data_IF_846931555596
#
_entry.id   IF_846931555596
#
_cell.length_a   1.000
_cell.length_b   1.000
_cell.length_c   1.000
_cell.angle_alpha   90.00
_cell.angle_beta   90.00
_cell.angle_gamma   90.00
#
_symmetry.space_group_name_H-M   'P 1'
#
loop_
_entity.id
_entity.type
_entity.pdbx_description
1 polymer ?
#
# COMPACT_ATOMS: atom_id res chain seq x y z
N UNK A 1 -1.46 17.92 11.21
CA UNK A 1 -2.01 18.50 9.72
C UNK A 1 -3.66 18.39 10.00
N UNK A 2 -4.09 19.38 9.92
CA UNK A 2 -5.88 19.41 9.43
C UNK A 2 -6.51 20.14 8.24
N UNK A 3 -6.91 19.55 7.35
CA UNK A 3 -7.40 18.10 6.92
C UNK A 3 -5.86 17.66 6.61
N UNK A 4 -6.20 16.02 6.66
CA UNK A 4 -5.18 15.19 6.15
C UNK A 4 -5.21 14.41 4.93
N UNK A 5 -6.71 14.45 5.07
CA UNK A 5 -7.18 14.01 3.70
C UNK A 5 -8.49 14.82 2.73
N UNK A 6 -9.85 14.81 2.96
CA UNK A 6 -10.77 15.48 2.61
C UNK A 6 -11.08 17.20 3.00
N UNK A 7 -10.86 17.86 1.93
CA UNK A 7 -10.70 19.47 1.93
C UNK A 7 -11.70 20.30 1.82
N UNK A 8 -12.96 19.62 1.64
CA UNK A 8 -14.54 19.73 1.67
C UNK A 8 -14.87 20.07 2.80
N UNK A 9 -16.34 20.61 2.99
CA UNK A 9 -16.97 21.37 4.05
C UNK A 9 -18.09 19.77 4.70
N UNK A 10 -18.94 19.09 3.65
CA UNK A 10 -19.55 18.17 4.20
C UNK A 10 -19.11 16.67 4.36
N UNK A 11 -19.65 16.16 5.69
CA UNK A 11 -19.13 14.76 5.46
C UNK A 11 -18.48 14.11 4.04
N UNK A 12 -17.56 13.23 4.29
CA UNK A 12 -17.53 12.97 2.95
C UNK A 12 -17.64 11.43 2.90
N UNK A 13 -16.88 10.38 3.71
CA UNK A 13 -17.03 8.97 4.05
C UNK A 13 -16.48 8.97 5.12
N UNK A 14 -16.89 7.74 5.47
CA UNK A 14 -16.34 6.91 6.72
C UNK A 14 -14.42 7.18 7.33
N UNK A 15 -14.06 7.30 6.30
CA UNK A 15 -12.34 7.06 6.53
C UNK A 15 -12.10 8.26 5.81
N UNK A 16 -11.80 9.45 5.36
CA UNK A 16 -11.89 10.64 4.30
C UNK A 16 -10.49 11.08 4.80
N UNK A 17 -9.67 10.76 5.57
CA UNK A 17 -8.27 11.33 6.14
C UNK A 17 -7.31 10.57 4.97
N UNK A 18 -6.11 10.87 5.60
CA UNK A 18 -4.79 10.18 4.72
C UNK A 18 -4.73 8.76 5.23
N UNK A 19 -3.85 7.96 4.09
CA UNK A 19 -3.89 6.46 4.51
C UNK A 19 -2.64 6.19 4.51
N UNK A 20 -2.10 5.53 3.37
CA UNK A 20 -0.74 5.09 3.15
C UNK A 20 0.09 5.95 3.17
N UNK A 21 1.12 6.42 3.82
CA UNK A 21 2.38 7.25 3.84
C UNK A 21 3.75 6.82 3.37
N UNK A 22 4.36 7.42 3.09
CA UNK A 22 5.93 7.00 2.69
C UNK A 22 6.52 8.23 2.17
N UNK A 23 8.06 8.49 2.84
CA UNK A 23 9.40 9.30 2.39
C UNK A 23 9.08 9.20 0.72
N UNK A 24 9.56 10.28 0.19
CA UNK A 24 9.91 10.71 -0.97
C UNK A 24 11.58 10.29 -1.03
N UNK A 25 12.53 10.03 -2.60
CA UNK A 25 13.85 10.29 -2.10
C UNK A 25 14.22 11.71 -1.44
N UNK A 26 13.81 12.61 -1.50
CA UNK A 26 14.17 13.73 -1.20
C UNK A 26 13.79 13.81 0.61
N UNK A 27 13.29 12.62 0.99
CA UNK A 27 12.63 12.81 2.36
C UNK A 27 11.63 13.50 2.58
N UNK A 28 10.89 13.73 1.71
CA UNK A 28 9.33 14.66 2.12
C UNK A 28 8.53 13.43 2.37
N UNK A 29 7.35 13.76 3.10
CA UNK A 29 5.94 12.88 3.34
C UNK A 29 5.26 13.18 2.20
N UNK A 30 5.12 11.94 1.93
CA UNK A 30 4.23 11.88 0.44
C UNK A 30 3.30 11.03 1.01
N UNK A 31 1.97 11.01 0.97
CA UNK A 31 0.67 10.17 1.27
C UNK A 31 -0.46 10.46 0.28
N UNK A 32 -1.35 9.31 0.65
CA UNK A 32 -2.48 8.86 -0.33
C UNK A 32 -3.68 9.68 1.06
N UNK A 33 -4.57 10.20 0.03
CA UNK A 33 -5.66 11.01 0.83
C UNK A 33 -7.07 10.02 -0.12
N UNK A 34 -7.81 9.72 1.05
CA UNK A 34 -8.64 8.89 0.39
C UNK A 34 -10.33 10.18 0.30
N UNK A 35 -10.46 11.28 1.04
CA UNK A 35 -11.34 11.91 0.65
C UNK A 35 -11.15 13.15 -0.47
N UNK A 36 -9.51 13.11 -1.08
CA UNK A 36 -9.56 14.27 -2.07
C UNK A 36 -9.37 13.72 -3.26
N UNK A 37 -9.16 12.18 -3.21
CA UNK A 37 -9.28 11.63 -4.09
C UNK A 37 -7.76 11.65 -4.94
N UNK A 38 -6.38 11.03 -4.08
CA UNK A 38 -5.33 12.08 -4.73
C UNK A 38 -3.97 11.60 -3.82
N UNK A 39 -3.05 11.52 -4.42
CA UNK A 39 -1.79 11.53 -3.63
C UNK A 39 -1.18 12.49 -3.15
N UNK A 40 -0.31 12.89 -2.41
CA UNK A 40 0.17 14.43 -2.40
C UNK A 40 1.27 14.60 -1.31
N UNK A 41 2.20 15.22 -1.18
CA UNK A 41 3.35 15.06 -0.79
C UNK A 41 3.55 16.95 0.09
N UNK A 42 3.84 16.70 1.04
CA UNK A 42 3.86 17.80 2.12
C UNK A 42 4.89 18.91 1.71
N UNK A 43 4.72 19.95 1.44
CA UNK A 43 5.63 20.86 1.06
C UNK A 43 6.45 21.47 2.42
N UNK A 44 7.86 22.14 1.88
CA UNK A 44 8.75 22.30 2.93
C UNK A 44 7.99 23.40 4.18
N UNK A 45 7.09 24.66 3.61
CA UNK A 45 6.45 25.46 4.37
C UNK A 45 5.23 24.87 4.55
N UNK A 46 4.85 24.00 4.90
CA UNK A 46 3.48 23.40 5.20
C UNK A 46 2.38 23.44 3.95
N UNK A 47 1.39 22.60 3.90
CA UNK A 47 0.81 22.43 2.58
C UNK A 47 1.03 21.60 1.91
N UNK A 48 0.16 21.01 0.98
CA UNK A 48 0.27 20.20 -0.03
C UNK A 48 0.42 19.87 -1.10
N UNK A 49 0.91 19.40 -1.82
CA UNK A 49 0.98 19.28 -3.41
C UNK A 49 0.70 17.77 -4.04
N UNK A 50 -0.56 18.33 -4.88
CA UNK A 50 -1.01 17.26 -5.89
C UNK A 50 0.33 16.82 -6.77
N UNK A 51 0.21 14.88 -6.59
CA UNK A 51 1.01 14.22 -7.34
C UNK A 51 0.29 13.45 -8.48
N UNK A 52 -0.93 12.99 -8.14
CA UNK A 52 -1.51 12.53 -9.12
C UNK A 52 -3.09 12.52 -8.52
N UNK A 53 -4.21 12.84 -9.27
CA UNK A 53 -5.61 12.84 -8.39
C UNK A 53 -6.51 12.61 -9.84
N UNK A 54 -6.08 12.85 -10.90
CA UNK A 54 -6.93 11.96 -12.35
C UNK A 54 -5.66 10.93 -12.93
N UNK A 55 -6.46 9.76 -13.60
CA UNK A 55 -5.95 8.76 -15.25
C UNK A 55 -6.99 9.17 -15.92
N UNK A 56 -6.88 9.38 -17.02
CA UNK A 56 -7.11 10.10 -18.29
C UNK A 56 -8.58 10.74 -17.93
N UNK A 57 -8.44 12.18 -17.43
CA UNK A 57 -9.67 12.95 -17.12
C UNK A 57 -10.44 12.52 -15.89
N UNK A 58 -10.45 11.23 -15.77
CA UNK A 58 -10.99 10.98 -14.22
C UNK A 58 -10.60 10.44 -13.45
N UNK A 59 -11.32 10.98 -12.04
CA UNK A 59 -10.64 11.10 -11.02
C UNK A 59 -9.97 9.12 -10.52
N UNK A 60 -9.35 9.73 -9.78
CA UNK A 60 -8.70 7.96 -8.99
C UNK A 60 -9.69 7.76 -7.79
N UNK A 61 -9.85 6.31 -7.98
CA UNK A 61 -10.90 5.76 -6.67
C UNK A 61 -10.48 6.89 -5.06
N UNK A 62 -9.67 6.09 -4.47
CA UNK A 62 -9.40 6.34 -3.45
C UNK A 62 -7.93 5.62 -2.98
N UNK A 63 -6.75 6.36 -2.96
CA UNK A 63 -5.38 5.96 -2.83
C UNK A 63 -5.15 5.27 -1.84
N UNK A 64 -4.33 4.49 -1.34
CA UNK A 64 -4.46 3.16 -0.55
C UNK A 64 -3.09 3.71 0.20
N UNK A 65 -2.49 2.99 -0.99
CA UNK A 65 -0.58 2.89 -0.07
C UNK A 65 -0.05 3.04 -1.58
N UNK A 66 1.31 3.55 -0.85
CA UNK A 66 2.29 4.02 -1.79
C UNK A 66 3.50 3.72 -1.76
N UNK A 67 4.62 3.48 -2.89
CA UNK A 67 5.63 3.04 -2.65
C UNK A 67 6.63 3.80 -3.53
N UNK A 68 8.32 4.16 -3.26
CA UNK A 68 9.05 5.13 -4.87
C UNK A 68 10.04 3.65 -4.92
N UNK A 69 10.79 4.21 -5.87
CA UNK A 69 12.31 3.07 -6.09
C UNK A 69 13.09 4.20 -6.43
N UNK A 70 14.14 4.50 -6.44
CA UNK A 70 15.47 4.93 -6.49
C UNK A 70 15.40 5.83 -7.34
N UNK A 71 14.76 5.89 -8.56
CA UNK A 71 14.62 6.83 -9.49
C UNK A 71 13.86 7.83 -8.97
N UNK A 72 13.02 7.31 -8.12
CA UNK A 72 11.70 8.53 -7.61
C UNK A 72 10.54 8.40 -8.55
N UNK A 73 9.98 7.31 -9.36
CA UNK A 73 8.67 6.99 -9.67
C UNK A 73 8.35 6.31 -7.95
N UNK A 74 6.68 6.98 -8.11
CA UNK A 74 5.96 6.91 -7.52
C UNK A 74 4.68 5.21 -7.25
N UNK A 75 4.81 4.63 -7.08
CA UNK A 75 3.78 3.50 -6.58
C UNK A 75 2.81 3.19 -6.48
N UNK A 76 1.64 3.05 -6.57
CA UNK A 76 0.18 3.49 -5.62
C UNK A 76 -0.94 3.03 -6.02
N UNK A 77 -1.85 2.34 -5.27
CA UNK A 77 -2.86 1.49 -5.23
C UNK A 77 -4.22 2.10 -5.17
N UNK A 78 -5.04 2.03 -5.70
CA UNK A 78 -6.43 2.87 -5.74
C UNK A 78 -7.57 2.25 -5.94
N UNK A 79 -7.78 1.23 -4.50
CA UNK A 79 -9.00 0.69 -4.44
C UNK A 79 -9.86 2.10 -4.31
N UNK A 80 -11.25 1.78 -3.98
CA UNK A 80 -12.55 2.33 -3.82
C UNK A 80 -12.64 2.26 -2.20
N UNK A 81 -12.31 2.24 -0.87
CA UNK A 81 -12.37 2.05 0.36
C UNK A 81 -12.44 3.29 0.66
N UNK A 82 -11.99 4.66 0.17
CA UNK A 82 -12.68 6.03 0.75
C UNK A 82 -13.62 6.79 -0.49
N UNK A 83 -14.13 6.32 -0.70
CA UNK A 83 -15.30 6.77 -1.59
C UNK A 83 -16.76 6.42 -0.40
N UNK A 84 -17.44 7.57 -0.78
CA UNK A 84 -18.63 7.39 0.29
C UNK A 84 -19.41 6.38 0.72
N UNK A 85 -20.11 5.44 -0.38
CA UNK A 85 -20.46 3.96 0.21
C UNK A 85 -19.12 3.08 -0.04
N UNK A 86 -18.02 3.37 -0.03
CA UNK A 86 -16.95 2.85 -0.10
C UNK A 86 -16.88 1.93 -1.36
N UNK A 87 -16.24 0.35 -1.00
CA UNK A 87 -16.68 -0.75 -2.42
C UNK A 87 -17.95 -0.96 -3.20
N UNK A 88 -18.95 -0.19 -2.71
CA UNK A 88 -20.12 -0.34 -2.89
C UNK A 88 -20.69 1.17 -4.03
N UNK A 89 -19.47 2.09 -3.94
CA UNK A 89 -19.84 3.00 -4.26
C UNK A 89 -20.03 2.92 -6.40
N UNK A 90 -21.14 3.59 -6.62
CA UNK A 90 -21.08 3.34 -8.10
C UNK A 90 -21.65 4.87 -8.66
N UNK A 91 -21.92 6.33 -7.84
CA UNK A 91 -22.71 7.12 -8.21
C UNK A 91 -21.36 8.20 -7.85
N UNK A 92 -20.21 8.05 -7.67
CA UNK A 92 -19.22 8.89 -7.30
C UNK A 92 -18.03 8.63 -7.84
N UNK A 93 -17.74 6.98 -8.53
CA UNK A 93 -16.71 6.42 -8.85
C UNK A 93 -16.92 6.96 -10.42
N UNK A 94 -15.54 6.97 -10.90
CA UNK A 94 -15.35 7.63 -12.11
C UNK A 94 -14.56 6.24 -13.00
N UNK A 95 -13.78 5.63 -12.57
CA UNK A 95 -12.73 4.62 -12.77
C UNK A 95 -13.51 3.15 -12.82
N UNK A 96 -13.73 2.38 -13.54
CA UNK A 96 -14.58 1.04 -13.25
C UNK A 96 -14.25 -0.03 -12.87
N UNK A 97 -12.61 0.23 -12.50
CA UNK A 97 -11.86 -1.35 -12.11
C UNK A 97 -11.21 -0.58 -10.80
N UNK A 98 -10.53 -1.09 -10.14
CA UNK A 98 -9.39 -0.68 -8.80
C UNK A 98 -7.87 -0.91 -9.88
N UNK A 99 -6.91 0.03 -9.64
CA UNK A 99 -5.66 0.43 -10.14
C UNK A 99 -4.13 0.13 -9.40
N UNK A 100 -3.26 -0.54 -10.17
CA UNK A 100 -2.04 -0.43 -9.44
C UNK A 100 -1.25 0.71 -11.01
N UNK A 101 -0.93 2.22 -10.15
CA UNK A 101 -0.56 3.24 -11.14
C UNK A 101 1.25 2.98 -10.32
N UNK A 102 1.87 4.11 -11.44
CA UNK A 102 3.02 4.79 -11.07
C UNK A 102 3.05 5.88 -11.81
N UNK A 103 3.68 6.58 -11.19
CA UNK A 103 3.80 8.52 -11.48
C UNK A 103 5.26 8.24 -11.62
N UNK A 104 5.79 8.83 -13.06
CA UNK A 104 7.33 9.33 -13.40
C UNK A 104 7.74 10.63 -12.54
N UNK A 105 8.93 10.81 -11.98
CA UNK A 105 9.57 12.06 -11.61
C UNK A 105 8.81 13.36 -12.24
N UNK A 106 8.81 12.95 -13.76
CA UNK A 106 8.51 13.86 -14.36
C UNK A 106 6.57 14.59 -14.33
N UNK A 107 5.80 12.92 -13.53
CA UNK A 107 4.38 13.32 -13.39
C UNK A 107 3.60 13.22 -14.59
N UNK A 108 4.04 11.82 -14.81
CA UNK A 108 3.09 11.14 -15.96
C UNK A 108 2.82 9.91 -15.28
N UNK A 109 1.44 9.74 -15.01
CA UNK A 109 0.58 8.93 -14.65
C UNK A 109 0.63 7.66 -15.40
N UNK A 110 0.80 6.31 -15.11
CA UNK A 110 0.69 5.14 -15.84
C UNK A 110 -0.37 3.89 -15.51
N UNK A 111 -1.47 3.33 -15.87
CA UNK A 111 -1.58 2.13 -15.49
C UNK A 111 -0.83 1.01 -15.35
N UNK A 112 -0.55 0.33 -14.38
CA UNK A 112 0.03 -1.23 -14.35
C UNK A 112 -0.62 -1.71 -14.88
N UNK A 113 -1.73 -1.85 -13.50
CA UNK A 113 -2.72 -3.10 -13.95
C UNK A 113 -3.88 -2.98 -13.19
N UNK A 114 -4.66 -3.32 -13.54
CA UNK A 114 -5.95 -3.83 -12.99
C UNK A 114 -6.80 -4.70 -13.24
N UNK A 115 -6.15 -5.88 -12.72
CA UNK A 115 -6.62 -7.53 -12.43
C UNK A 115 -6.88 -7.47 -11.05
N UNK A 116 -6.39 -6.80 -10.30
CA UNK A 116 -7.15 -7.01 -8.77
C UNK A 116 -8.59 -6.75 -8.42
N UNK A 117 -8.59 -7.46 -7.92
CA UNK A 117 -9.97 -6.73 -7.77
C UNK A 117 -10.31 -6.05 -6.05
N UNK A 118 -8.99 -5.45 -5.35
CA UNK A 118 -9.25 -4.98 -4.48
C UNK A 118 -7.48 -4.92 -3.62
N UNK A 119 -6.46 -3.91 -4.74
CA UNK A 119 -5.39 -3.83 -4.47
C UNK A 119 -4.85 -3.10 -3.21
N UNK A 120 -4.05 -3.20 -2.14
CA UNK A 120 -3.81 -2.58 -0.95
C UNK A 120 -2.26 -2.61 -0.90
N UNK A 121 -1.75 -3.17 -0.03
CA UNK A 121 -0.70 -2.97 0.72
C UNK A 121 0.70 -3.06 -1.06
N UNK A 122 1.04 -2.35 -0.49
CA UNK A 122 2.52 -2.11 -2.20
C UNK A 122 4.21 -1.78 -1.76
N UNK A 123 4.89 -2.67 -2.38
CA UNK A 123 6.20 -2.42 -2.06
C UNK A 123 7.47 -3.02 -3.27
N UNK A 124 8.14 -2.54 -3.08
CA UNK A 124 9.13 -2.94 -4.20
C UNK A 124 10.00 -4.07 -3.53
N UNK A 125 10.73 -5.20 -4.66
CA UNK A 125 11.87 -5.92 -3.71
C UNK A 125 13.29 -5.32 -4.01
N UNK A 126 14.30 -5.45 -3.10
CA UNK A 126 15.58 -4.41 -2.85
C UNK A 126 16.18 -4.09 -4.15
N UNK A 127 16.05 -4.96 -5.28
CA UNK A 127 16.62 -5.22 -6.60
C UNK A 127 15.76 -3.90 -7.78
N UNK A 128 14.39 -3.24 -7.10
CA UNK A 128 13.59 -3.26 -7.90
C UNK A 128 12.77 -3.54 -8.93
N UNK A 129 13.18 -4.88 -8.94
CA UNK A 129 12.49 -5.71 -10.57
C UNK A 129 11.29 -6.35 -9.95
N UNK A 130 10.63 -5.97 -9.03
CA UNK A 130 9.29 -7.09 -8.55
C UNK A 130 8.68 -6.07 -7.29
N UNK A 131 7.64 -5.82 -8.24
CA UNK A 131 6.56 -4.96 -7.33
C UNK A 131 5.73 -6.37 -6.54
N UNK A 132 5.82 -6.08 -5.68
CA UNK A 132 4.69 -6.77 -4.69
C UNK A 132 3.09 -5.94 -4.50
N UNK A 133 2.13 -6.57 -4.58
CA UNK A 133 0.78 -6.11 -4.43
C UNK A 133 -0.21 -7.16 -3.36
N UNK A 134 -0.78 -6.40 -2.38
CA UNK A 134 -1.60 -7.41 -1.67
C UNK A 134 -2.93 -7.17 -2.32
N UNK A 135 -3.81 -7.60 -1.85
CA UNK A 135 -5.33 -8.05 -1.90
C UNK A 135 -5.93 -8.19 -0.83
N UNK A 136 -6.54 -7.22 -0.45
CA UNK A 136 -7.52 -7.42 0.72
C UNK A 136 -9.13 -7.70 -0.11
N UNK A 137 -9.20 -8.21 -0.81
CA UNK A 137 -10.51 -9.24 -0.83
C UNK A 137 -10.68 -10.28 -0.26
N UNK A 138 -11.78 -11.01 0.15
CA UNK A 138 -12.20 -11.61 1.32
C UNK A 138 -12.55 -12.61 0.80
N UNK A 139 -12.70 -12.93 -0.37
CA UNK A 139 -12.47 -13.91 -1.69
C UNK A 139 -11.66 -14.32 -2.25
N UNK A 140 -10.71 -13.39 -2.83
CA UNK A 140 -8.82 -13.98 -2.70
C UNK A 140 -8.48 -12.73 -2.36
N UNK A 141 -8.18 -13.23 -0.91
CA UNK A 141 -7.05 -12.74 0.27
C UNK A 141 -5.61 -12.96 -0.25
N UNK A 142 -4.91 -12.38 -1.24
CA UNK A 142 -3.50 -12.56 -1.58
C UNK A 142 -2.72 -11.80 -1.36
N UNK A 143 -1.25 -12.09 -1.64
CA UNK A 143 -0.19 -11.72 -1.91
C UNK A 143 0.25 -12.23 -3.48
N UNK A 144 0.80 -10.54 -4.53
CA UNK A 144 1.05 -10.69 -5.53
C UNK A 144 2.10 -10.34 -5.80
N UNK A 145 3.18 -10.90 -7.30
CA UNK A 145 4.14 -10.65 -7.29
C UNK A 145 3.97 -10.03 -8.56
N UNK A 146 4.71 -9.05 -9.41
CA UNK A 146 4.88 -8.83 -10.79
C UNK A 146 6.33 -8.38 -11.18
N UNK A 147 6.66 -9.30 -11.86
CA UNK A 147 8.23 -9.00 -11.96
C UNK A 147 7.72 -7.02 -13.40
N UNK A 148 8.79 -6.56 -13.14
CA UNK A 148 9.04 -5.11 -13.53
C UNK A 148 9.87 -5.62 -14.97
N UNK A 149 9.48 -4.65 -15.93
CA UNK A 149 9.91 -5.47 -17.52
C UNK A 149 11.27 -4.25 -17.36
N UNK A 150 11.96 -3.86 -17.87
CA UNK A 150 12.97 -3.09 -18.56
C UNK A 150 12.15 -1.47 -18.70
N UNK A 151 11.15 -2.02 -19.85
CA UNK A 151 10.32 -0.66 -20.19
C UNK A 151 9.49 0.03 -18.93
N UNK A 152 9.68 -0.93 -17.62
CA UNK A 152 8.78 -0.51 -16.50
C UNK A 152 7.10 -0.45 -16.56
N UNK A 153 6.64 -1.55 -17.39
CA UNK A 153 5.89 -2.43 -17.23
C UNK A 153 5.84 -3.28 -16.68
N UNK A 154 4.59 -3.95 -16.36
CA UNK A 154 4.73 -5.44 -15.06
C UNK A 154 4.59 -6.25 -16.22
N UNK A 155 5.08 -7.72 -15.92
CA UNK A 155 4.91 -9.01 -16.54
C UNK A 155 3.85 -9.57 -16.31
N UNK A 156 3.73 -11.00 -16.61
CA UNK A 156 2.98 -11.97 -16.01
C UNK A 156 2.89 -11.98 -14.45
N UNK A 157 1.84 -11.66 -13.56
CA UNK A 157 1.80 -11.51 -11.99
C UNK A 157 1.95 -13.74 -11.64
N UNK A 158 2.30 -13.57 -10.64
CA UNK A 158 1.95 -14.53 -9.77
C UNK A 158 1.55 -14.51 -8.00
N UNK A 159 0.91 -14.92 -7.68
CA UNK A 159 0.66 -15.15 -6.74
C UNK A 159 1.38 -16.16 -5.59
N UNK A 160 1.89 -15.30 -4.74
CA UNK A 160 3.24 -15.31 -3.37
C UNK A 160 2.22 -16.46 -3.09
N UNK A 161 0.92 -16.15 -1.81
CA UNK A 161 0.39 -16.84 -1.47
C UNK A 161 -1.14 -16.49 -1.29
N UNK A 162 -2.09 -17.37 -1.19
CA UNK A 162 -3.20 -17.60 -0.61
C UNK A 162 -3.74 -18.01 0.65
N UNK A 163 -4.51 -16.93 1.03
CA UNK A 163 -4.91 -17.09 2.54
C UNK A 163 -6.28 -16.88 3.10
N UNK A 164 -6.71 -16.74 1.33
CA UNK A 164 -8.41 -17.16 1.14
C UNK A 164 -8.83 -17.93 2.61
N UNK A 165 -8.51 -19.03 2.67
CA UNK A 165 -9.43 -19.70 3.49
C UNK A 165 -8.86 -19.79 5.49
N UNK A 166 -7.90 -18.81 4.90
CA UNK A 166 -7.26 -18.34 6.68
C UNK A 166 -8.57 -17.63 6.88
N UNK A 167 -9.13 -16.22 6.07
CA UNK A 167 -9.56 -14.89 6.20
C UNK A 167 -10.89 -15.62 6.53
N UNK A 168 -10.97 -16.63 5.55
CA UNK A 168 -13.30 -17.10 5.43
C UNK A 168 -12.80 -17.60 6.89
N UNK A 169 -11.98 -18.42 7.78
CA UNK A 169 -12.63 -19.53 8.90
C UNK A 169 -12.53 -18.69 10.01
N UNK A 170 -13.18 -17.41 10.15
CA UNK A 170 -13.44 -16.26 11.22
C UNK A 170 -12.12 -16.51 12.32
N UNK A 171 -11.49 -17.21 12.45
CA UNK A 171 -10.82 -17.43 13.27
C UNK A 171 -9.56 -16.75 13.66
N UNK A 172 -9.11 -16.10 12.27
CA UNK A 172 -8.01 -14.86 12.78
C UNK A 172 -8.34 -13.82 11.66
N UNK A 173 -8.51 -12.54 12.37
CA UNK A 173 -8.89 -11.37 12.15
C UNK A 173 -7.96 -10.68 11.19
N UNK A 174 -8.28 -9.69 10.63
CA UNK A 174 -7.67 -8.87 9.40
C UNK A 174 -7.51 -9.70 8.21
N UNK A 175 -6.36 -8.12 7.33
CA UNK A 175 -6.82 -8.91 5.59
C UNK A 175 -5.32 -8.71 4.86
N UNK A 176 -5.10 -9.15 3.95
CA UNK A 176 -4.02 -8.82 3.39
C UNK A 176 -3.70 -7.55 2.85
N UNK A 177 -3.02 -6.71 3.97
CA UNK A 177 -3.19 -5.51 3.85
C UNK A 177 -2.48 -4.68 3.93
N UNK A 178 -1.54 -3.17 4.43
CA UNK A 178 0.18 -2.79 4.25
C UNK A 178 1.58 -4.59 4.26
N UNK A 179 2.01 -3.94 3.24
CA UNK A 179 3.46 -4.63 3.79
C UNK A 179 4.69 -3.70 3.48
N UNK A 180 6.00 -4.51 3.79
CA UNK A 180 7.09 -4.28 3.31
C UNK A 180 8.02 -5.11 2.83
N UNK A 181 9.33 -4.96 3.05
CA UNK A 181 10.51 -5.93 2.37
C UNK A 181 11.59 -5.04 2.90
N UNK A 182 12.60 -6.61 3.55
CA UNK A 182 13.80 -6.78 4.71
C UNK A 182 14.72 -6.26 3.18
N UNK A 183 15.93 -5.96 3.84
CA UNK A 183 17.23 -6.07 2.72
C UNK A 183 17.46 -7.32 2.70
N UNK A 184 17.39 -8.40 3.05
CA UNK A 184 17.32 -9.63 2.58
C UNK A 184 16.09 -10.25 1.65
N UNK A 185 15.44 -9.74 1.05
CA UNK A 185 14.26 -9.70 0.32
C UNK A 185 13.20 -10.35 0.30
N UNK A 186 12.80 -10.84 2.31
CA UNK A 186 11.86 -10.98 2.48
C UNK A 186 10.56 -9.97 2.85
N UNK A 187 9.40 -10.89 2.54
CA UNK A 187 8.15 -9.49 2.48
C UNK A 187 7.64 -9.59 3.88
N UNK A 188 7.09 -9.03 4.30
CA UNK A 188 6.58 -8.33 5.86
C UNK A 188 5.52 -8.14 5.63
N UNK A 189 4.52 -8.64 5.76
CA UNK A 189 3.32 -8.45 5.14
C UNK A 189 1.89 -9.01 5.79
N UNK A 190 1.26 -7.83 6.87
CA UNK A 190 -0.09 -7.87 6.94
C UNK A 190 -0.53 -8.98 6.62
N UNK A 191 -1.60 -9.48 7.46
CA UNK A 191 -2.59 -10.99 7.17
C UNK A 191 -3.70 -11.03 7.83
N UNK A 192 -4.41 -12.06 7.78
CA UNK A 192 -5.19 -12.60 8.88
C UNK A 192 -4.06 -12.97 10.14
N UNK A 193 -4.55 -12.94 11.08
CA UNK A 193 -3.32 -12.96 12.29
C UNK A 193 -2.78 -12.40 12.40
N UNK A 194 -2.22 -11.86 12.01
CA UNK A 194 -1.05 -10.70 12.01
C UNK A 194 0.33 -10.68 10.71
N UNK A 195 1.56 -10.03 10.87
CA UNK A 195 2.48 -10.15 10.25
C UNK A 195 3.10 -11.53 9.61
N UNK A 196 2.90 -11.60 8.86
CA UNK A 196 3.55 -12.62 7.52
C UNK A 196 4.73 -12.52 7.10
N UNK A 197 5.74 -13.21 7.48
CA UNK A 197 7.23 -13.49 7.19
C UNK A 197 6.88 -14.48 5.50
N UNK A 198 7.55 -13.83 4.89
CA UNK A 198 7.72 -14.87 3.73
C UNK A 198 8.94 -14.51 2.72
N UNK A 199 9.64 -15.68 1.85
CA UNK A 199 10.44 -15.37 1.37
C UNK A 199 10.35 -14.94 -0.37
N UNK A 200 11.14 -13.86 -0.67
CA UNK A 200 10.55 -13.64 -2.28
C UNK A 200 10.07 -14.98 -3.07
N UNK A 201 9.87 -15.97 -2.88
CA UNK A 201 9.14 -16.91 -3.82
C UNK A 201 7.60 -17.21 -3.16
N UNK A 202 7.60 -16.77 -1.80
CA UNK A 202 6.18 -17.20 -1.15
C UNK A 202 6.18 -17.79 -0.19
N UNK A 203 7.42 -18.19 -0.10
CA UNK A 203 7.36 -19.81 1.47
C UNK A 203 7.06 -19.15 2.88
N UNK A 204 6.10 -18.67 3.60
CA UNK A 204 6.13 -18.78 5.05
C UNK A 204 7.11 -18.61 5.82
N UNK A 205 8.07 -18.05 6.39
CA UNK A 205 8.53 -18.59 7.25
C UNK A 205 8.85 -18.25 9.02
N UNK A 206 7.46 -17.15 9.25
CA UNK A 206 6.41 -17.00 9.86
C UNK A 206 5.52 -16.19 10.26
N UNK A 207 4.80 -16.27 11.35
CA UNK A 207 3.87 -14.61 11.12
C UNK A 207 4.49 -14.36 13.18
N UNK A 208 3.71 -13.19 13.15
CA UNK A 208 4.14 -11.85 14.09
C UNK A 208 2.80 -11.96 14.82
N UNK A 209 1.75 -12.86 15.60
CA UNK A 209 0.30 -12.55 16.20
C UNK A 209 0.83 -11.30 16.80
N UNK A 210 -0.43 -10.33 16.70
CA UNK A 210 -0.93 -9.47 17.32
C UNK A 210 -1.86 -9.61 17.88
N UNK A 211 -2.83 -10.76 17.98
CA UNK A 211 -3.95 -11.06 17.99
C UNK A 211 -5.26 -9.98 17.70
N UNK A 212 -5.00 -9.14 16.86
CA UNK A 212 -5.77 -7.67 16.27
C UNK A 212 -6.13 -7.77 14.73
N UNK A 213 -6.68 -6.86 14.52
CA UNK A 213 -6.36 -6.81 12.74
C UNK A 213 -5.34 -5.48 12.63
N UNK A 214 -4.47 -6.11 11.87
CA UNK A 214 -3.18 -5.06 11.47
C UNK A 214 -3.32 -4.32 9.79
N UNK A 215 -3.67 -2.83 10.25
CA UNK A 215 -3.50 -2.52 8.58
C UNK A 215 -2.30 -2.54 7.84
N UNK A 216 -0.97 -1.98 8.61
CA UNK A 216 0.12 -1.75 8.25
C UNK A 216 1.24 -2.28 9.06
N UNK A 217 2.51 -2.39 8.55
CA UNK A 217 3.48 -2.35 8.95
C UNK A 217 4.83 -2.03 8.38
N UNK A 218 6.07 -1.04 9.20
CA UNK A 218 6.97 -0.38 8.45
C UNK A 218 8.10 -0.65 9.57
N UNK A 219 9.31 -1.12 8.88
CA UNK A 219 11.26 -0.78 9.73
C UNK A 219 10.85 1.08 9.62
N UNK A 220 11.73 0.83 11.48
CA UNK A 220 12.03 2.17 11.87
C UNK A 220 13.38 2.39 12.93
N UNK A 221 13.53 3.27 13.11
CA UNK A 221 14.60 3.39 14.05
C UNK A 221 15.77 3.11 13.35
N UNK A 222 16.61 2.47 13.58
CA UNK A 222 18.19 2.33 12.93
C UNK A 222 18.03 0.87 12.01
N UNK A 223 16.58 0.90 11.34
CA UNK A 223 16.10 0.42 10.26
C UNK A 223 15.39 -1.26 11.12
N UNK A 224 15.92 -1.93 12.19
CA UNK A 224 15.81 -2.95 13.09
C UNK A 224 14.69 -3.20 13.72
N UNK A 225 13.49 -2.06 13.61
CA UNK A 225 12.34 -2.37 14.28
C UNK A 225 11.29 -2.49 13.34
N UNK A 226 10.62 -3.33 13.51
CA UNK A 226 9.54 -3.19 12.94
C UNK A 226 8.10 -2.53 13.78
N UNK A 227 7.86 -1.45 13.33
CA UNK A 227 6.39 -0.91 13.67
C UNK A 227 4.95 -1.57 13.55
N UNK A 228 4.06 -2.01 13.78
CA UNK A 228 3.09 -2.17 13.59
C UNK A 228 1.62 -1.36 13.68
N UNK A 229 0.65 -1.36 12.83
CA UNK A 229 -0.44 -0.61 13.15
C UNK A 229 -1.42 -2.00 13.18
N UNK A 230 -1.64 -2.41 14.91
CA UNK A 230 -2.40 -3.32 15.22
C UNK A 230 -3.86 -2.33 15.82
N UNK A 231 -5.05 -2.06 15.03
CA UNK A 231 -6.36 -1.25 15.25
C UNK A 231 -5.73 -0.10 16.07
N UNK A 232 -6.80 -0.33 17.40
CA UNK A 232 -6.01 1.37 18.08
C UNK A 232 -5.02 1.49 18.66
N UNK A 233 -3.70 0.60 18.35
CA UNK A 233 -2.35 0.41 18.83
C UNK A 233 -1.73 0.72 17.37
N UNK A 234 0.04 1.39 18.03
CA UNK A 234 1.08 1.42 17.43
C UNK A 234 1.67 0.27 18.36
N UNK A 235 2.54 -0.91 17.44
CA UNK A 235 3.38 -2.20 18.38
C UNK A 235 4.83 -1.54 17.79
N UNK A 236 5.49 -2.26 18.24
CA UNK A 236 6.79 -2.66 17.42
C UNK A 236 7.66 -3.91 18.22
N UNK A 237 8.54 -4.09 17.35
CA UNK A 237 9.26 -5.59 17.92
C UNK A 237 10.94 -4.82 17.30
N UNK A 238 11.83 -5.82 17.79
CA UNK A 238 12.97 -6.04 17.19
C UNK A 238 13.52 -6.96 16.56
N UNK A 239 13.80 -6.55 15.31
CA UNK A 239 14.26 -7.46 14.42
C UNK A 239 15.21 -7.85 14.45
N UNK A 240 16.03 -9.22 13.72
CA UNK A 240 17.70 -9.61 13.36
C UNK A 240 17.67 -9.17 11.93
N UNK A 241 17.03 -8.07 10.84
CA UNK A 241 17.13 -7.64 10.07
C UNK A 241 16.51 -6.64 10.03
N UNK A 242 17.11 -5.63 8.89
CA UNK A 242 16.80 -4.61 8.48
C UNK A 242 15.79 -4.12 7.50
N UNK A 243 14.87 -3.14 7.38
CA UNK A 243 14.26 -2.51 6.33
C UNK A 243 14.92 -2.77 5.36
N UNK A 244 14.47 -2.46 3.93
CA UNK A 244 15.37 -2.45 2.58
C UNK A 244 15.28 -0.84 2.82
N UNK A 245 16.04 0.15 2.19
CA UNK A 245 16.64 1.30 2.22
C UNK A 245 17.25 1.74 3.43
N UNK A 246 17.16 0.95 4.30
CA UNK A 246 18.18 1.44 5.59
C UNK A 246 19.60 1.11 5.82
N UNK A 247 20.60 1.59 5.49
CA UNK A 247 22.02 1.66 5.49
C UNK A 247 22.41 1.19 6.73
N UNK A 248 23.19 0.58 7.01
CA UNK A 248 23.87 0.03 8.23
C UNK A 248 25.09 1.07 8.26
#
# INVERSE_FOLDING_TARGET
MKPSGYTGLPPYSREPGSNGLALDPSGRLTFCEHGDRRVSVLTKNGGKRTLADHFNGRRLNSPNDLCFDKAGNLYFTDPPYGLPKGPADKDTRELDWNGVYKVSPEGVISLLTKEMTFPNGIALSPDEKTLYVAQSDGNAALWKAFPINPDGSLGTSRILADVTPMAKSGNFKGSCDGLKVDSAGNLWATGPGGVHIMTPDGKRLGRIETFLPNGNCCFGDDGSSLYICADAFLTRIRTKVTGSGFQK
#
